data_IF_014717664895
#
_entry.id   IF_014717664895
#
_cell.length_a   1.000
_cell.length_b   1.000
_cell.length_c   1.000
_cell.angle_alpha   90.00
_cell.angle_beta   90.00
_cell.angle_gamma   90.00
#
_symmetry.space_group_name_H-M   'P 1'
#
loop_
_entity.id
_entity.type
_entity.pdbx_description
1 polymer ?
#
# COMPACT_ATOMS: atom_id res chain seq x y z
N UNK A 1 -14.66 -17.73 -8.75
CA UNK A 1 -15.25 -16.86 -9.76
C UNK A 1 -14.12 -16.34 -10.17
N UNK A 2 -14.11 -16.07 -11.80
CA UNK A 2 -13.43 -16.12 -12.70
C UNK A 2 -12.85 -14.72 -12.81
N UNK A 3 -11.43 -14.59 -13.05
CA UNK A 3 -10.79 -13.11 -12.40
C UNK A 3 -10.85 -12.53 -13.87
N UNK A 4 -11.34 -13.09 -14.94
CA UNK A 4 -11.55 -12.02 -16.15
C UNK A 4 -12.84 -10.85 -15.82
N UNK A 5 -13.50 -11.31 -14.60
CA UNK A 5 -14.93 -10.74 -14.91
C UNK A 5 -14.17 -9.36 -14.37
N UNK A 6 -12.95 -8.48 -13.97
CA UNK A 6 -12.93 -7.73 -13.36
C UNK A 6 -11.78 -7.41 -14.16
N UNK A 7 -11.60 -7.65 -15.71
CA UNK A 7 -11.10 -7.04 -16.30
C UNK A 7 -11.88 -5.35 -17.39
N UNK A 8 -10.45 -4.27 -17.83
CA UNK A 8 -11.21 -3.72 -18.18
C UNK A 8 -9.98 -3.05 -19.22
N UNK A 9 -10.51 -2.49 -20.43
CA UNK A 9 -9.28 -1.64 -21.23
C UNK A 9 -8.98 0.01 -20.13
N UNK A 10 -7.49 -0.54 -19.93
CA UNK A 10 -6.90 0.67 -19.33
C UNK A 10 -5.60 1.01 -20.54
N UNK A 11 -6.10 2.14 -21.00
CA UNK A 11 -4.82 2.84 -21.68
C UNK A 11 -3.26 3.09 -21.52
N UNK A 12 -2.35 2.83 -21.64
CA UNK A 12 -1.10 3.30 -20.37
C UNK A 12 -0.90 4.29 -20.40
N UNK A 13 -1.52 5.32 -21.31
CA UNK A 13 -1.12 6.76 -21.48
C UNK A 13 -1.77 7.22 -19.84
N UNK A 14 -3.16 6.77 -19.38
CA UNK A 14 -3.56 7.24 -18.24
C UNK A 14 -2.92 6.71 -17.18
N UNK A 15 -2.15 5.45 -16.98
CA UNK A 15 -1.27 5.45 -15.46
C UNK A 15 -0.52 6.69 -15.79
N UNK A 16 -0.76 7.20 -14.38
CA UNK A 16 0.10 8.33 -14.25
C UNK A 16 1.38 8.30 -13.55
N UNK A 17 2.79 8.59 -14.12
CA UNK A 17 4.15 7.91 -13.55
C UNK A 17 4.62 9.26 -12.46
N UNK A 18 4.10 9.97 -12.41
CA UNK A 18 4.60 11.25 -11.22
C UNK A 18 3.33 11.70 -10.91
N UNK A 19 3.28 12.42 -9.41
CA UNK A 19 2.37 13.12 -8.42
C UNK A 19 2.68 14.18 -9.43
N UNK A 20 1.25 14.60 -8.91
CA UNK A 20 0.60 16.12 -9.53
C UNK A 20 1.04 16.65 -8.32
N UNK A 21 2.29 18.19 -8.82
CA UNK A 21 2.70 18.85 -7.88
C UNK A 21 1.75 19.93 -6.79
N UNK A 22 0.40 20.09 -6.76
CA UNK A 22 -0.21 20.46 -5.85
C UNK A 22 -1.21 18.85 -5.46
N UNK A 23 -0.81 18.40 -4.47
CA UNK A 23 -1.49 17.12 -3.92
C UNK A 23 -2.75 17.18 -3.76
N UNK A 24 -3.62 18.16 -3.80
CA UNK A 24 -5.05 18.17 -3.56
C UNK A 24 -6.02 18.79 -4.93
N UNK A 25 -4.86 19.09 -5.64
CA UNK A 25 -5.55 19.23 -7.49
C UNK A 25 -6.08 18.47 -8.43
N UNK A 26 -5.77 16.75 -7.24
CA UNK A 26 -6.18 15.64 -8.20
C UNK A 26 -7.95 15.74 -8.23
N UNK A 27 -7.63 14.86 -9.63
CA UNK A 27 -9.78 14.97 -9.65
C UNK A 27 -10.21 14.04 -8.47
N UNK A 28 -11.68 13.56 -7.84
CA UNK A 28 -12.35 13.22 -7.37
C UNK A 28 -13.16 12.01 -8.29
N UNK A 29 -13.54 11.10 -8.38
CA UNK A 29 -14.97 10.41 -8.71
C UNK A 29 -15.64 10.30 -7.78
N UNK A 30 -16.75 10.18 -7.51
CA UNK A 30 -17.87 9.63 -6.17
C UNK A 30 -18.50 8.80 -7.00
N UNK A 31 -18.99 7.61 -6.08
CA UNK A 31 -19.44 6.64 -6.39
C UNK A 31 -20.99 6.23 -5.15
N UNK A 32 -21.99 6.61 -5.64
CA UNK A 32 -22.97 5.63 -4.69
C UNK A 32 -23.06 4.55 -4.85
N UNK A 33 -22.46 3.65 -3.92
CA UNK A 33 -22.62 2.25 -3.50
C UNK A 33 -23.64 1.25 -4.26
N UNK A 34 -24.99 1.98 -3.88
CA UNK A 34 -26.29 1.62 -3.49
C UNK A 34 -27.01 1.65 -5.09
N UNK A 35 -26.88 2.77 -5.62
CA UNK A 35 -27.80 2.85 -7.15
C UNK A 35 -26.38 3.13 -8.01
N UNK A 36 -25.40 3.00 -7.56
CA UNK A 36 -24.25 3.25 -9.25
C UNK A 36 -23.91 4.81 -9.26
N UNK A 37 -24.76 5.45 -9.46
CA UNK A 37 -24.81 6.83 -9.44
C UNK A 37 -22.87 7.50 -9.37
N UNK A 38 -22.94 8.09 -10.45
CA UNK A 38 -21.39 8.59 -10.45
C UNK A 38 -21.29 10.06 -10.63
N UNK A 39 -20.42 10.73 -9.58
CA UNK A 39 -20.07 12.37 -10.10
C UNK A 39 -18.47 12.68 -10.18
N UNK A 40 -18.29 13.93 -10.46
CA UNK A 40 -17.21 14.55 -10.87
C UNK A 40 -16.80 15.25 -10.29
N UNK A 41 -15.57 15.62 -9.43
CA UNK A 41 -15.01 16.91 -8.55
C UNK A 41 -13.64 16.66 -8.23
N UNK A 42 -13.22 18.12 -7.90
CA UNK A 42 -11.99 17.78 -7.25
C UNK A 42 -11.53 17.30 -6.08
N UNK A 43 -10.38 16.93 -5.67
CA UNK A 43 -10.58 15.89 -4.16
C UNK A 43 -10.60 17.00 -3.41
N UNK A 44 -10.36 18.10 -3.37
CA UNK A 44 -11.10 19.22 -2.14
C UNK A 44 -12.33 19.39 -2.11
N UNK A 45 -13.35 18.89 -2.84
CA UNK A 45 -14.58 18.92 -2.15
C UNK A 45 -14.97 16.94 -1.83
N UNK A 46 -14.24 16.63 -1.55
CA UNK A 46 -14.59 15.17 -0.61
C UNK A 46 -15.10 15.96 0.49
N UNK A 47 -14.44 16.70 1.23
CA UNK A 47 -15.24 17.15 2.56
C UNK A 47 -16.48 17.50 2.28
N UNK A 48 -17.24 17.48 1.38
CA UNK A 48 -19.03 17.53 0.76
C UNK A 48 -19.34 16.26 1.01
N UNK A 49 -18.95 15.22 0.73
CA UNK A 49 -19.54 13.83 1.24
C UNK A 49 -19.43 13.39 2.47
N UNK A 50 -18.20 13.81 3.70
CA UNK A 50 -18.19 13.66 4.70
C UNK A 50 -18.91 14.68 6.11
N UNK A 51 -19.72 13.97 6.97
CA UNK A 51 -20.33 14.77 7.79
C UNK A 51 -19.82 14.64 9.32
N UNK A 52 -20.21 15.47 10.02
CA UNK A 52 -19.54 15.76 11.57
C UNK A 52 -19.52 14.32 12.07
N UNK A 53 -19.00 13.92 12.97
CA UNK A 53 -18.79 12.48 13.85
C UNK A 53 -18.44 11.26 12.71
N UNK A 54 -18.02 11.59 11.27
CA UNK A 54 -17.05 10.35 10.47
C UNK A 54 -16.38 10.48 10.80
N UNK A 55 -15.48 8.76 10.90
CA UNK A 55 -13.92 8.87 11.02
C UNK A 55 -13.52 9.01 9.84
N UNK A 56 -12.14 9.31 9.58
CA UNK A 56 -11.44 8.81 8.58
C UNK A 56 -10.18 8.05 8.89
N UNK A 57 -9.87 7.14 8.38
CA UNK A 57 -8.71 6.09 9.05
C UNK A 57 -7.65 6.09 8.13
N UNK A 58 -6.35 6.77 8.12
CA UNK A 58 -5.33 6.73 7.58
C UNK A 58 -4.44 5.60 7.67
N UNK A 59 -3.77 5.55 6.74
CA UNK A 59 -2.86 4.47 6.95
C UNK A 59 -1.75 5.37 7.02
N UNK A 60 -0.40 5.51 8.38
CA UNK A 60 0.35 6.29 8.92
C UNK A 60 1.67 5.32 8.52
N UNK A 61 1.78 4.29 8.02
CA UNK A 61 3.14 3.60 7.53
C UNK A 61 4.13 4.61 6.38
N UNK A 62 5.20 4.75 7.03
CA UNK A 62 6.34 5.13 6.48
C UNK A 62 7.27 4.48 5.51
N UNK A 63 7.44 4.25 4.06
CA UNK A 63 7.93 3.75 3.13
C UNK A 63 9.28 3.69 3.33
N UNK A 64 10.67 2.77 3.52
CA UNK A 64 12.18 2.63 3.58
C UNK A 64 12.51 2.64 2.52
N UNK A 65 13.85 2.94 2.30
CA UNK A 65 14.77 2.65 1.19
C UNK A 65 15.13 1.29 1.40
N UNK A 66 14.42 0.09 0.95
CA UNK A 66 14.31 -1.11 1.34
C UNK A 66 14.73 -1.78 0.24
N UNK A 67 15.27 -1.46 -0.99
CA UNK A 67 15.68 -1.82 -2.59
C UNK A 67 16.80 -1.85 -1.99
N UNK A 68 18.51 -2.50 -2.11
CA UNK A 68 19.32 -2.58 -2.04
C UNK A 68 20.34 -3.53 -3.44
N UNK A 69 21.10 -2.72 -3.78
CA UNK A 69 21.74 -2.99 -4.75
C UNK A 69 23.59 -3.81 -4.29
N UNK A 70 23.86 -4.56 -4.43
CA UNK A 70 24.71 -5.35 -4.29
C UNK A 70 25.52 -6.34 -4.89
N UNK A 71 26.81 -7.06 -4.47
CA UNK A 71 27.50 -7.95 -5.35
C UNK A 71 27.60 -8.87 -4.65
N UNK A 72 27.50 -10.55 -5.38
CA UNK A 72 27.96 -11.81 -4.48
C UNK A 72 29.24 -11.29 -4.23
N UNK A 73 29.43 -11.98 -2.76
CA UNK A 73 31.01 -11.90 -2.06
C UNK A 73 32.04 -12.52 -2.99
N UNK A 74 31.76 -14.05 -3.29
CA UNK A 74 32.54 -15.14 -4.54
C UNK A 74 32.59 -14.32 -5.75
N UNK A 75 32.03 -14.11 -6.52
CA UNK A 75 31.68 -13.65 -7.90
C UNK A 75 31.66 -12.31 -8.42
N UNK A 76 31.17 -11.52 -7.27
CA UNK A 76 31.27 -10.17 -7.98
C UNK A 76 29.84 -10.04 -8.55
N UNK A 77 29.42 -10.73 -8.45
CA UNK A 77 27.47 -10.77 -9.86
C UNK A 77 26.89 -9.57 -9.13
N UNK A 78 26.30 -8.66 -10.02
CA UNK A 78 25.38 -7.96 -9.44
C UNK A 78 24.16 -8.95 -8.71
N UNK A 79 23.45 -8.46 -7.74
CA UNK A 79 22.47 -8.68 -7.03
C UNK A 79 21.83 -7.71 -6.84
N UNK A 80 20.08 -7.60 -6.65
CA UNK A 80 19.33 -6.87 -6.26
C UNK A 80 18.62 -7.71 -4.88
N UNK A 81 18.41 -6.73 -4.22
CA UNK A 81 17.55 -7.21 -2.46
C UNK A 81 16.47 -6.17 -2.75
N UNK A 82 15.12 -6.13 -2.46
CA UNK A 82 14.14 -5.80 -1.91
C UNK A 82 13.44 -6.37 -0.67
N UNK A 83 13.78 -5.87 0.62
CA UNK A 83 13.03 -5.56 1.82
C UNK A 83 11.75 -5.95 1.75
N UNK A 84 10.67 -7.39 2.64
CA UNK A 84 9.93 -6.82 2.79
C UNK A 84 9.35 -7.33 4.15
N UNK A 85 10.14 -8.13 4.59
CA UNK A 85 9.04 -8.10 6.10
C UNK A 85 10.61 -8.46 6.83
N UNK A 86 10.88 -7.50 8.20
CA UNK A 86 11.30 -7.91 9.11
C UNK A 86 11.08 -8.95 9.99
N UNK A 87 12.13 -9.87 10.28
CA UNK A 87 12.01 -11.31 11.01
C UNK A 87 13.17 -11.01 12.68
N UNK A 88 12.98 -11.90 13.53
CA UNK A 88 13.78 -11.83 14.85
C UNK A 88 14.88 -11.26 14.88
N UNK A 89 16.07 -10.65 15.11
CA UNK A 89 16.69 -10.16 15.16
C UNK A 89 17.52 -9.26 13.66
N UNK A 90 18.44 -9.82 13.11
CA UNK A 90 19.01 -8.80 11.90
C UNK A 90 18.57 -9.71 10.71
N UNK A 91 17.52 -10.66 11.07
CA UNK A 91 17.02 -11.10 9.82
C UNK A 91 15.73 -10.59 8.77
N UNK A 92 15.51 -10.75 7.51
CA UNK A 92 14.49 -9.87 6.67
C UNK A 92 14.17 -11.37 5.74
N UNK A 93 12.91 -11.00 5.61
CA UNK A 93 12.17 -11.93 4.33
C UNK A 93 12.94 -11.35 3.36
N UNK A 94 13.34 -11.32 1.75
CA UNK A 94 13.25 -10.29 0.57
C UNK A 94 12.99 -10.90 -0.80
N UNK A 95 12.47 -10.33 -1.19
CA UNK A 95 12.92 -10.43 -2.77
C UNK A 95 14.19 -10.68 -3.22
N UNK A 96 15.14 -11.27 -3.92
CA UNK A 96 16.05 -11.45 -4.66
C UNK A 96 16.53 -11.41 -5.99
N UNK A 97 17.30 -11.02 -7.35
CA UNK A 97 17.36 -10.97 -8.49
C UNK A 97 18.74 -10.99 -8.61
N UNK A 98 19.28 -12.07 -9.35
CA UNK A 98 18.38 -13.21 -9.76
C UNK A 98 18.42 -14.34 -8.71
N UNK A 99 17.01 -14.79 -7.87
CA UNK A 99 16.59 -16.23 -7.48
C UNK A 99 17.88 -17.43 -7.58
N UNK A 100 17.43 -17.43 -8.68
CA UNK A 100 17.96 -19.04 -9.03
C UNK A 100 19.73 -18.83 -8.99
N UNK A 101 20.67 -17.64 -8.39
CA UNK A 101 21.78 -17.46 -7.92
C UNK A 101 21.99 -17.13 -6.62
N UNK A 102 21.34 -16.74 -6.10
CA UNK A 102 21.19 -16.71 -4.43
C UNK A 102 20.85 -17.63 -3.81
N UNK A 103 21.65 -18.94 -3.42
CA UNK A 103 20.80 -19.98 -2.94
C UNK A 103 21.53 -19.92 -1.16
N UNK A 104 21.29 -21.11 -0.23
CA UNK A 104 21.63 -20.87 1.01
C UNK A 104 22.82 -20.86 1.26
N UNK A 105 23.52 -20.03 2.19
CA UNK A 105 24.80 -19.68 1.98
C UNK A 105 25.77 -18.54 0.97
N UNK A 106 24.78 -18.44 0.20
CA UNK A 106 25.38 -17.31 -0.82
C UNK A 106 25.20 -15.84 0.32
N UNK A 107 26.49 -15.10 -0.13
CA UNK A 107 26.79 -13.80 0.90
C UNK A 107 27.03 -13.03 -0.36
N UNK A 108 26.32 -11.57 0.12
CA UNK A 108 26.03 -10.71 -0.45
C UNK A 108 26.80 -8.93 0.47
N UNK A 109 27.69 -8.27 -0.51
CA UNK A 109 28.46 -7.34 0.10
C UNK A 109 27.35 -6.00 -0.54
N UNK A 110 27.09 -5.27 0.48
CA UNK A 110 26.73 -3.50 -0.14
C UNK A 110 27.61 -2.45 0.25
N UNK A 111 27.62 -1.51 -0.75
CA UNK A 111 27.90 -0.25 -0.43
C UNK A 111 29.81 -0.31 -0.41
N UNK A 112 30.43 -1.30 -1.32
CA UNK A 112 31.62 -1.19 -1.59
C UNK A 112 31.87 -0.05 -2.90
N UNK A 113 32.06 1.45 -2.75
CA UNK A 113 31.87 2.58 -3.58
C UNK A 113 32.42 2.54 -4.66
N UNK A 114 33.90 1.63 -3.99
CA UNK A 114 34.88 1.56 -5.15
C UNK A 114 34.95 -0.26 -5.40
N UNK A 115 35.18 -0.27 -6.73
CA UNK A 115 35.82 -1.43 -7.03
C UNK A 115 37.55 -1.90 -7.02
N UNK A 116 37.94 -1.15 -5.85
CA UNK A 116 39.69 -1.31 -5.71
C UNK A 116 39.22 -2.27 -4.43
N UNK A 117 40.59 -3.30 -4.08
CA UNK A 117 40.38 -4.04 -3.57
C UNK A 117 40.97 -3.48 -1.96
N UNK A 118 40.33 -3.00 -1.43
CA UNK A 118 40.22 -2.32 0.19
C UNK A 118 39.60 -1.94 1.13
N UNK A 119 38.22 -1.59 0.48
CA UNK A 119 37.13 -1.34 1.14
C UNK A 119 36.37 -2.21 2.01
N UNK A 120 36.16 -2.16 3.24
CA UNK A 120 34.98 -3.13 4.02
C UNK A 120 33.60 -2.79 3.25
N UNK A 121 32.83 -3.58 2.88
CA UNK A 121 31.44 -3.82 2.64
C UNK A 121 30.38 -2.75 3.97
N UNK A 122 30.17 -1.67 3.61
CA UNK A 122 29.14 -1.28 4.49
C UNK A 122 27.98 -2.18 5.36
N UNK A 123 27.43 -3.08 4.36
CA UNK A 123 26.61 -4.15 4.74
C UNK A 123 26.38 -5.22 4.37
N UNK A 124 26.69 -7.05 4.90
CA UNK A 124 26.92 -7.57 4.25
C UNK A 124 25.49 -8.54 4.63
N UNK A 125 25.33 -9.84 3.94
CA UNK A 125 24.49 -10.52 4.23
C UNK A 125 24.46 -11.63 3.61
N UNK A 126 23.43 -12.54 4.55
CA UNK A 126 23.92 -13.99 4.00
C UNK A 126 22.48 -14.68 3.59
N UNK A 127 22.39 -15.44 2.82
CA UNK A 127 20.91 -16.37 2.62
C UNK A 127 21.23 -17.45 3.20
N UNK A 128 20.19 -17.62 4.14
CA UNK A 128 19.97 -18.42 5.63
C UNK A 128 18.90 -19.47 4.80
N UNK A 129 18.17 -19.32 3.88
CA UNK A 129 17.03 -20.19 3.50
C UNK A 129 16.26 -19.79 2.00
N UNK A 130 15.82 -20.40 1.29
CA UNK A 130 14.74 -20.19 0.34
C UNK A 130 13.11 -20.28 0.97
N UNK A 131 12.60 -19.16 0.37
CA UNK A 131 11.09 -19.33 0.70
C UNK A 131 10.67 -19.49 -1.03
N UNK A 132 8.95 -19.47 -0.75
CA UNK A 132 8.41 -19.52 -1.78
C UNK A 132 8.53 -18.08 -2.93
N UNK A 133 8.52 -18.33 -4.39
CA UNK A 133 8.06 -16.86 -5.66
C UNK A 133 9.47 -16.93 -5.63
N UNK A 134 10.48 -17.21 -5.14
CA UNK A 134 11.77 -16.43 -5.29
C UNK A 134 12.47 -15.56 -3.94
N UNK A 135 11.72 -15.76 -2.73
CA UNK A 135 12.19 -14.90 -1.62
C UNK A 135 13.00 -15.58 -0.69
N UNK A 136 13.90 -15.22 -0.23
CA UNK A 136 15.42 -15.72 1.07
C UNK A 136 15.08 -14.53 2.09
N UNK A 137 15.42 -15.63 2.80
CA UNK A 137 15.45 -14.93 4.75
C UNK A 137 17.04 -14.81 4.37
N UNK A 138 17.60 -13.40 4.80
CA UNK A 138 18.53 -13.16 5.00
C UNK A 138 18.96 -12.82 5.88
N UNK A 139 20.21 -12.61 6.59
CA UNK A 139 20.56 -12.45 8.20
C UNK A 139 21.87 -11.35 7.71
N UNK A 140 21.38 -10.05 7.85
CA UNK A 140 22.59 -9.09 8.29
C UNK A 140 23.44 -8.92 9.38
N UNK A 141 24.79 -8.59 8.99
CA UNK A 141 25.64 -8.07 9.43
C UNK A 141 26.42 -6.78 8.77
N UNK A 142 26.16 -6.07 10.13
CA UNK A 142 26.60 -4.53 10.09
C UNK A 142 27.28 -3.59 11.30
N UNK A 143 27.69 -2.50 11.47
CA UNK A 143 28.23 -1.95 12.51
C UNK A 143 27.34 -0.15 12.56
N UNK A 144 26.62 -0.29 13.74
CA UNK A 144 25.79 0.76 14.27
C UNK A 144 24.09 0.70 13.72
N UNK A 145 23.51 1.26 13.22
CA UNK A 145 22.07 1.63 13.17
C UNK A 145 21.82 1.33 11.96
N UNK A 146 20.75 -0.30 11.67
CA UNK A 146 20.46 -1.09 10.39
C UNK A 146 19.59 0.02 9.14
N UNK A 147 18.70 1.08 10.06
CA UNK A 147 18.17 1.99 9.46
C UNK A 147 19.13 3.02 9.12
N UNK A 148 19.56 3.60 9.26
CA UNK A 148 20.83 4.89 8.77
C UNK A 148 21.64 4.12 7.24
N UNK A 149 22.15 2.73 7.62
CA UNK A 149 22.75 2.10 6.85
C UNK A 149 21.81 2.17 5.51
N UNK A 150 20.56 1.87 5.54
CA UNK A 150 19.29 1.42 4.90
C UNK A 150 19.13 3.20 3.76
N UNK A 151 19.54 4.19 4.84
CA UNK A 151 19.06 5.32 4.19
C UNK A 151 20.44 5.88 3.23
N UNK A 152 21.53 5.16 3.17
CA UNK A 152 22.77 5.26 2.53
C UNK A 152 22.44 4.78 1.38
N UNK A 153 22.20 3.50 2.00
CA UNK A 153 22.40 2.09 1.01
C UNK A 153 21.57 2.11 -0.02
N UNK A 154 20.38 2.13 0.68
CA UNK A 154 18.72 2.07 0.11
C UNK A 154 18.43 2.97 -0.97
N UNK A 155 17.44 2.32 -1.85
CA UNK A 155 16.90 2.99 -2.96
C UNK A 155 15.29 2.91 -2.56
N UNK A 156 14.41 3.98 -2.86
CA UNK A 156 13.09 3.72 -2.60
C UNK A 156 12.36 2.69 -3.74
N UNK A 157 12.00 2.07 -2.99
CA UNK A 157 11.04 0.65 -3.65
C UNK A 157 9.91 1.70 -4.93
N UNK A 158 10.05 1.87 -6.08
CA UNK A 158 8.85 2.08 -6.25
C UNK A 158 7.98 0.62 -7.00
N UNK A 159 6.91 0.90 -6.91
CA UNK A 159 6.02 -0.29 -7.92
C UNK A 159 6.69 -0.45 -9.60
N UNK A 160 6.63 -1.71 -10.05
CA UNK A 160 6.90 -1.85 -11.13
C UNK A 160 6.61 -1.40 -12.13
N UNK A 161 5.54 0.01 -12.05
CA UNK A 161 4.91 0.36 -13.37
C UNK A 161 4.73 1.90 -13.26
N UNK A 162 5.92 2.28 -12.26
CA UNK A 162 6.60 3.33 -12.21
C UNK A 162 7.80 3.45 -12.85
N UNK A 163 7.89 4.17 -14.08
CA UNK A 163 9.72 4.25 -14.75
C UNK A 163 10.18 5.55 -14.23
N UNK A 164 9.53 6.61 -14.11
CA UNK A 164 10.20 7.75 -14.32
C UNK A 164 10.69 7.43 -11.83
N UNK A 165 11.92 8.07 -12.39
CA UNK A 165 12.44 8.46 -10.72
C UNK A 165 11.75 9.46 -10.19
N UNK A 166 11.62 10.00 -9.04
CA UNK A 166 10.94 10.85 -7.85
C UNK A 166 12.01 11.66 -7.73
N UNK A 167 12.43 13.12 -8.31
CA UNK A 167 13.21 14.09 -7.62
C UNK A 167 13.20 14.25 -6.22
N UNK A 168 11.78 14.19 -6.15
CA UNK A 168 12.10 14.41 -4.04
C UNK A 168 11.27 13.16 -3.59
N UNK A 169 11.95 12.17 -2.87
CA UNK A 169 11.52 11.25 -2.39
C UNK A 169 10.63 11.29 -1.25
N UNK A 170 10.46 12.38 -0.77
CA UNK A 170 9.13 12.34 0.16
C UNK A 170 7.71 12.66 -0.69
N UNK A 171 8.12 12.87 -1.58
CA UNK A 171 6.45 12.86 -2.28
C UNK A 171 6.13 11.92 -2.24
N UNK A 172 6.56 10.44 -2.05
CA UNK A 172 5.90 9.15 -1.98
C UNK A 172 6.01 8.83 -0.80
N UNK A 173 5.38 10.13 0.18
CA UNK A 173 5.01 9.55 1.65
C UNK A 173 3.90 10.57 1.91
N UNK A 174 2.38 10.06 2.57
CA UNK A 174 1.87 11.01 3.10
C UNK A 174 2.60 11.97 3.81
N UNK A 175 1.86 13.05 4.44
CA UNK A 175 1.91 14.01 5.24
C UNK A 175 1.94 13.75 6.42
N UNK A 176 1.34 12.50 6.88
CA UNK A 176 1.29 11.94 7.89
C UNK A 176 1.82 10.70 8.66
N UNK A 177 2.41 10.52 7.78
CA UNK A 177 3.60 9.24 7.80
C UNK A 177 4.50 9.15 8.73
N UNK A 178 4.63 7.68 9.75
CA UNK A 178 5.30 8.29 11.25
C UNK A 178 6.05 6.78 11.24
N UNK A 179 5.32 5.55 10.64
CA UNK A 179 6.05 4.38 10.85
C UNK A 179 6.42 3.53 10.25
N UNK A 180 7.90 3.64 10.45
CA UNK A 180 8.84 2.80 9.63
C UNK A 180 8.44 1.58 9.18
N UNK A 181 8.66 0.89 7.97
CA UNK A 181 8.68 -0.69 7.50
C UNK A 181 8.08 -0.66 6.14
N UNK A 182 7.47 -0.07 5.46
CA UNK A 182 6.67 -0.34 4.02
C UNK A 182 7.58 -0.40 3.07
N UNK A 183 7.06 -1.26 2.40
CA UNK A 183 8.10 -1.01 0.91
C UNK A 183 6.95 -0.42 0.18
N UNK A 184 6.30 -0.09 0.08
CA UNK A 184 5.38 0.68 -1.17
C UNK A 184 4.24 2.06 0.06
N UNK A 185 4.05 3.04 -0.79
CA UNK A 185 3.32 4.41 -0.32
C UNK A 185 1.84 3.56 -0.03
N UNK A 186 0.79 4.03 0.71
CA UNK A 186 -0.47 4.07 1.13
C UNK A 186 -1.05 5.49 -0.09
N UNK A 187 -1.17 4.91 -1.01
CA UNK A 187 -1.34 6.11 -2.00
C UNK A 187 -2.65 6.70 -2.25
N UNK A 188 -3.73 6.47 -1.47
CA UNK A 188 -5.04 7.26 -1.71
C UNK A 188 -4.83 8.32 -0.16
N UNK A 189 -4.16 8.08 0.56
CA UNK A 189 -3.21 8.71 1.43
C UNK A 189 -2.34 10.14 0.72
N UNK A 190 -1.87 10.09 -0.36
CA UNK A 190 -0.75 11.42 -0.93
C UNK A 190 -1.57 11.92 -1.46
N UNK A 191 -2.91 12.33 -1.58
CA UNK A 191 -4.02 13.40 -2.14
C UNK A 191 -3.93 14.18 -0.76
N UNK A 192 -4.06 14.20 0.30
CA UNK A 192 -3.61 15.15 1.58
C UNK A 192 -2.66 16.00 1.50
N UNK A 193 -3.22 16.97 2.38
CA UNK A 193 -1.81 17.85 3.08
C UNK A 193 -2.60 18.14 4.32
N UNK A 194 -1.19 18.62 4.93
CA UNK A 194 -1.76 19.15 6.65
C UNK A 194 -2.91 19.76 6.95
N UNK A 195 -2.74 21.07 5.87
CA UNK A 195 -4.10 21.76 5.64
C UNK A 195 -5.34 21.59 5.54
N UNK A 196 -5.61 20.54 4.24
CA UNK A 196 -6.39 20.24 4.42
C UNK A 196 -7.43 18.79 5.60
N UNK A 197 -6.76 18.44 6.04
CA UNK A 197 -6.85 17.37 7.43
C UNK A 197 -7.44 18.60 8.40
N UNK A 198 -6.63 19.21 8.38
CA UNK A 198 -6.72 20.15 9.66
C UNK A 198 -8.00 21.29 9.06
N UNK A 199 -8.88 21.09 8.04
CA UNK A 199 -9.72 21.70 7.51
C UNK A 199 -11.25 20.60 7.88
N UNK A 200 -10.73 19.56 7.74
CA UNK A 200 -11.73 18.23 7.89
C UNK A 200 -11.86 18.15 9.54
N UNK A 201 -10.92 18.39 10.34
CA UNK A 201 -10.64 18.23 12.07
C UNK A 201 -11.96 19.48 12.38
N UNK A 202 -11.66 20.30 11.63
CA UNK A 202 -12.33 21.79 12.04
C UNK A 202 -14.30 21.58 11.55
N UNK A 203 -14.24 20.59 10.92
CA UNK A 203 -15.61 20.47 10.28
C UNK A 203 -16.01 19.17 10.90
N UNK A 204 -15.70 18.40 12.05
CA UNK A 204 -15.87 17.60 13.01
C UNK A 204 -15.78 16.16 12.33
N UNK A 205 -14.85 16.21 11.93
CA UNK A 205 -14.67 14.95 11.22
C UNK A 205 -13.15 14.65 12.09
N UNK A 206 -13.18 13.53 12.62
CA UNK A 206 -12.16 12.80 13.47
C UNK A 206 -11.51 12.30 12.42
N UNK A 207 -10.10 11.82 12.65
CA UNK A 207 -9.07 10.85 12.24
C UNK A 207 -8.41 10.07 13.12
N UNK A 208 -8.36 9.17 12.65
CA UNK A 208 -7.79 7.71 13.20
C UNK A 208 -6.48 7.13 12.67
N UNK A 209 -6.12 6.88 12.58
CA UNK A 209 -4.89 6.28 12.55
C UNK A 209 -4.30 4.65 12.72
N UNK A 210 -4.50 3.64 11.31
CA UNK A 210 -3.50 2.42 11.50
C UNK A 210 -1.90 2.57 10.91
N UNK A 211 -1.32 1.31 11.47
CA UNK A 211 -0.04 0.90 10.71
C UNK A 211 -0.32 -0.35 9.43
N UNK A 212 -0.39 -0.05 8.43
CA UNK A 212 -0.11 -1.39 7.87
C UNK A 212 1.45 -1.00 7.08
N UNK A 213 2.27 -2.30 6.88
CA UNK A 213 3.46 -2.17 5.80
C UNK A 213 2.95 -3.04 4.93
N UNK A 214 3.26 -2.07 3.87
CA UNK A 214 2.34 -2.65 2.22
C UNK A 214 3.81 -3.50 1.54
N UNK A 215 3.67 -5.01 1.75
CA UNK A 215 4.39 -5.26 0.43
C UNK A 215 4.50 -5.17 -0.70
N UNK A 216 5.48 -5.12 -1.87
CA UNK A 216 5.57 -5.33 -3.39
C UNK A 216 4.65 -6.26 -3.35
N UNK A 217 4.34 -7.32 -3.25
CA UNK A 217 3.22 -8.25 -3.04
C UNK A 217 2.15 -7.78 -3.46
N UNK A 218 1.50 -6.79 -2.89
CA UNK A 218 0.08 -5.81 -2.98
C UNK A 218 -0.13 -5.41 -4.61
N UNK A 219 1.16 -5.64 -5.00
CA UNK A 219 1.13 -4.77 -7.04
C UNK A 219 1.16 -6.12 -7.37
N UNK A 220 1.03 -7.33 -7.30
CA UNK A 220 1.38 -8.41 -8.04
C UNK A 220 0.03 -8.45 -8.86
N UNK A 221 -0.24 -9.03 -9.94
CA UNK A 221 -0.98 -9.60 -10.71
C UNK A 221 -2.04 -10.71 -9.87
N UNK A 222 -3.05 -11.05 -9.65
CA UNK A 222 -3.77 -12.18 -9.63
C UNK A 222 -3.11 -13.59 -10.69
N UNK A 223 -2.33 -14.60 -10.31
CA UNK A 223 -2.04 -15.42 -11.11
C UNK A 223 -3.16 -16.86 -11.25
N UNK A 224 -4.24 -17.01 -10.60
CA UNK A 224 -5.02 -18.09 -10.36
C UNK A 224 -5.75 -17.37 -11.16
N UNK A 225 -6.72 -18.37 -11.82
CA UNK A 225 -7.96 -18.33 -12.94
C UNK A 225 -8.88 -18.08 -12.31
N UNK A 226 -9.33 -18.45 -10.77
CA UNK A 226 -9.97 -18.08 -10.16
C UNK A 226 -9.97 -17.41 -8.66
N UNK A 227 -10.24 -16.71 -8.65
CA UNK A 227 -10.77 -15.83 -7.25
C UNK A 227 -10.24 -16.81 -6.49
N UNK A 228 -11.02 -17.55 -5.94
CA UNK A 228 -10.76 -18.28 -5.07
C UNK A 228 -9.99 -19.25 -4.75
N UNK A 229 -8.38 -19.58 -5.84
CA UNK A 229 -7.48 -20.46 -5.31
C UNK A 229 -6.44 -19.01 -5.52
N UNK A 230 -6.44 -17.61 -4.90
CA UNK A 230 -5.71 -16.98 -5.16
C UNK A 230 -5.27 -16.77 -3.36
N UNK A 231 -3.64 -16.74 -3.41
CA UNK A 231 -3.26 -17.03 -1.97
C UNK A 231 -2.67 -15.06 -1.98
N UNK A 232 -3.10 -14.51 -0.89
CA UNK A 232 -2.95 -13.23 -0.39
C UNK A 232 -1.24 -12.92 0.38
N UNK A 233 -0.39 -12.16 -0.34
CA UNK A 233 0.52 -12.15 1.29
C UNK A 233 0.18 -11.63 1.88
N UNK A 234 0.86 -12.02 3.46
CA UNK A 234 0.40 -11.39 4.78
C UNK A 234 1.02 -9.76 4.55
N UNK A 235 0.62 -9.30 5.56
CA UNK A 235 1.34 -7.71 5.93
C UNK A 235 0.87 -7.33 7.36
N UNK A 236 1.79 -6.89 7.74
CA UNK A 236 1.68 -6.99 9.30
C UNK A 236 1.05 -5.58 8.94
N UNK A 237 -0.01 -5.53 10.33
CA UNK A 237 -0.82 -4.07 10.88
C UNK A 237 -0.77 -3.81 12.05
N UNK A 238 -1.04 -3.10 12.78
CA UNK A 238 -1.11 -2.41 13.95
C UNK A 238 -2.59 -1.65 14.31
N UNK A 239 -3.19 -1.20 15.11
CA UNK A 239 -4.28 -0.68 15.80
C UNK A 239 -4.13 -0.84 17.08
N UNK A 240 -3.89 0.91 17.65
CA UNK A 240 -3.60 1.36 18.50
C UNK A 240 -4.98 1.04 19.46
N UNK A 241 -4.77 1.38 20.77
CA UNK A 241 -5.82 1.81 21.56
C UNK A 241 -7.02 2.98 21.45
N UNK A 242 -6.22 3.10 21.12
CA UNK A 242 -7.05 5.40 20.70
C UNK A 242 -7.73 5.04 19.64
N UNK A 243 -6.73 4.47 18.69
CA UNK A 243 -7.87 4.42 17.36
C UNK A 243 -8.86 3.11 17.33
N UNK A 244 -8.90 2.28 17.61
CA UNK A 244 -10.00 1.44 18.57
C UNK A 244 -11.36 2.42 19.69
N UNK A 245 -11.12 2.94 20.02
CA UNK A 245 -12.04 3.87 20.67
C UNK A 245 -12.33 4.96 20.19
N UNK A 246 -12.05 5.69 18.88
CA UNK A 246 -12.55 6.10 17.91
C UNK A 246 -13.32 5.80 17.00
N UNK A 247 -13.14 4.98 16.62
CA UNK A 247 -13.87 4.10 15.75
C UNK A 247 -14.98 3.57 16.14
N UNK A 248 -15.04 2.62 17.37
CA UNK A 248 -15.73 1.98 18.46
C UNK A 248 -16.76 3.28 18.71
N UNK A 249 -16.36 4.70 19.22
CA UNK A 249 -17.41 5.81 19.27
C UNK A 249 -17.53 6.36 18.19
N UNK A 250 -17.25 6.18 17.24
CA UNK A 250 -18.50 6.73 16.62
C UNK A 250 -19.06 6.07 15.71
N UNK A 251 -18.93 4.57 15.53
CA UNK A 251 -19.95 3.68 15.29
C UNK A 251 -21.11 3.38 16.38
N UNK A 252 -21.07 3.76 17.60
CA UNK A 252 -21.64 3.58 18.76
C UNK A 252 -23.10 4.98 18.22
N UNK A 253 -21.95 5.56 17.81
CA UNK A 253 -22.78 7.18 17.72
C UNK A 253 -23.71 7.16 15.99
N UNK A 254 -23.36 6.03 15.27
CA UNK A 254 -24.17 6.26 14.17
C UNK A 254 -23.11 7.08 13.03
N UNK A 255 -22.17 7.18 13.38
CA UNK A 255 -21.02 8.21 12.16
C UNK A 255 -20.10 7.08 11.46
N UNK A 256 -20.18 7.52 10.44
CA UNK A 256 -19.47 6.47 9.43
C UNK A 256 -18.18 6.15 9.77
N UNK A 257 -17.38 4.78 9.73
CA UNK A 257 -16.16 4.87 9.47
C UNK A 257 -15.62 4.83 8.05
N UNK A 258 -14.63 5.58 7.81
CA UNK A 258 -14.01 6.10 6.37
C UNK A 258 -12.49 5.72 5.69
N UNK A 259 -12.52 4.53 5.34
CA UNK A 259 -11.15 4.17 4.65
C UNK A 259 -10.57 4.59 3.79
N UNK A 260 -9.45 5.10 4.50
CA UNK A 260 -8.46 5.91 3.28
C UNK A 260 -7.44 4.95 2.83
N UNK A 261 -8.02 4.39 2.20
CA UNK A 261 -6.68 3.53 1.07
C UNK A 261 -7.49 1.81 1.44
N UNK A 262 -7.09 1.09 0.46
CA UNK A 262 -7.27 -0.42 0.49
C UNK A 262 -6.49 -1.04 1.65
N UNK A 263 -5.58 -0.61 2.27
CA UNK A 263 -4.89 -1.17 3.27
C UNK A 263 -5.25 -0.65 4.61
N UNK A 264 -6.14 0.59 4.67
CA UNK A 264 -6.76 1.01 5.62
C UNK A 264 -7.48 -0.08 6.14
N UNK A 265 -8.85 -0.36 4.64
CA UNK A 265 -9.81 -1.24 4.88
C UNK A 265 -9.54 -2.52 4.89
N UNK A 266 -8.38 -2.77 4.88
CA UNK A 266 -7.95 -4.53 5.11
C UNK A 266 -7.63 -4.66 6.76
N UNK A 267 -7.23 -3.91 7.27
CA UNK A 267 -6.78 -3.18 8.40
C UNK A 267 -7.85 -3.71 9.32
N UNK A 268 -8.82 -2.91 9.35
CA UNK A 268 -10.15 -2.45 9.63
C UNK A 268 -10.62 -3.85 9.28
N UNK A 269 -11.09 -4.30 8.36
CA UNK A 269 -11.55 -5.57 8.52
C UNK A 269 -11.28 -6.78 9.08
N UNK A 270 -10.03 -6.72 9.13
CA UNK A 270 -9.28 -8.08 9.99
C UNK A 270 -9.25 -8.13 11.40
N UNK A 271 -8.95 -6.78 11.56
CA UNK A 271 -8.80 -6.38 13.65
C UNK A 271 -10.46 -6.24 13.76
N UNK A 272 -11.32 -6.35 12.89
CA UNK A 272 -13.26 -6.25 13.24
C UNK A 272 -13.82 -7.42 14.01
N UNK A 273 -13.90 -7.58 15.29
CA UNK A 273 -14.65 -8.89 15.63
C UNK A 273 -16.34 -9.24 14.82
N UNK A 274 -16.90 -10.09 14.61
CA UNK A 274 -18.17 -10.39 14.41
C UNK A 274 -19.56 -9.30 14.12
N UNK A 275 -19.43 -8.52 15.54
CA UNK A 275 -20.34 -7.93 15.95
C UNK A 275 -19.61 -6.44 15.74
N UNK A 276 -18.89 -6.25 14.41
CA UNK A 276 -18.14 -4.88 14.27
C UNK A 276 -17.72 -3.79 15.08
N UNK A 277 -17.39 -4.55 16.02
CA UNK A 277 -16.20 -4.19 17.34
C UNK A 277 -14.78 -3.86 16.79
N UNK A 278 -14.18 -3.22 16.45
CA UNK A 278 -12.60 -2.46 16.16
C UNK A 278 -11.85 -3.00 17.68
N UNK A 279 -10.70 -4.22 17.20
CA UNK A 279 -9.98 -4.48 18.24
C UNK A 279 -8.39 -3.83 18.59
N UNK A 280 -8.04 -3.32 19.41
CA UNK A 280 -6.63 -3.06 19.02
C UNK A 280 -5.70 -4.29 19.12
N UNK A 281 -4.00 -3.94 18.86
CA UNK A 281 -3.48 -4.81 18.69
C UNK A 281 -2.41 -4.97 17.56
N UNK A 282 -1.64 -5.71 17.29
CA UNK A 282 -0.84 -5.95 16.29
C UNK A 282 -0.66 -7.51 15.48
N UNK A 283 -0.54 -7.25 14.30
CA UNK A 283 -0.75 -8.45 13.78
C UNK A 283 -0.58 -8.64 12.37
N UNK A 284 -0.67 -10.67 11.38
CA UNK A 284 -0.76 -10.25 10.36
C UNK A 284 -1.81 -10.45 9.25
N UNK A 285 -2.14 -9.63 8.51
CA UNK A 285 -3.39 -10.25 7.88
C UNK A 285 -3.31 -10.56 6.41
N UNK A 286 -3.33 -11.80 5.87
CA UNK A 286 -3.55 -12.50 4.85
C UNK A 286 -5.03 -11.89 4.20
N UNK A 287 -5.83 -11.12 5.04
CA UNK A 287 -7.33 -10.94 4.40
C UNK A 287 -7.58 -10.94 2.69
N UNK A 288 -8.41 -11.81 2.28
CA UNK A 288 -8.74 -11.31 0.95
C UNK A 288 -9.98 -11.44 0.87
N UNK A 289 -10.24 -9.48 0.43
CA UNK A 289 -11.74 -9.10 -0.20
C UNK A 289 -12.18 -9.22 -1.54
N UNK A 290 -12.96 -9.80 -1.52
CA UNK A 290 -13.73 -10.15 -2.75
C UNK A 290 -15.20 -10.27 -2.75
N UNK A 291 -16.29 -9.83 -4.05
CA UNK A 291 -17.67 -10.14 -3.88
C UNK A 291 -18.14 -11.40 -3.02
N UNK A 292 -19.45 -11.31 -2.51
CA UNK A 292 -19.88 -12.12 -1.78
C UNK A 292 -19.10 -11.77 -0.05
N UNK A 293 -18.30 -10.95 0.01
CA UNK A 293 -17.62 -10.19 1.34
C UNK A 293 -18.49 -9.49 2.15
N UNK A 294 -18.85 -9.11 3.25
CA UNK A 294 -19.45 -8.57 4.14
C UNK A 294 -18.62 -7.55 5.41
N UNK A 295 -18.78 -6.17 4.34
CA UNK A 295 -17.72 -5.05 5.30
C UNK A 295 -18.75 -4.99 6.38
N UNK A 296 -17.70 -5.22 7.94
CA UNK A 296 -17.97 -4.86 9.11
C UNK A 296 -17.98 -3.53 9.66
N UNK A 297 -17.01 -2.96 9.32
CA UNK A 297 -16.07 -1.58 9.94
C UNK A 297 -16.67 -0.61 8.84
N UNK A 298 -16.12 -0.97 7.59
CA UNK A 298 -15.91 -0.09 6.30
C UNK A 298 -17.16 0.64 6.03
N UNK A 299 -18.00 1.45 6.14
CA UNK A 299 -18.76 2.45 5.70
C UNK A 299 -18.87 3.07 4.39
N UNK A 300 -17.46 3.42 4.21
CA UNK A 300 -16.99 4.20 2.68
C UNK A 300 -15.34 3.71 2.69
N UNK A 301 -15.24 4.05 1.45
CA UNK A 301 -13.92 3.81 0.71
C UNK A 301 -13.07 5.00 -0.10
N UNK A 302 -12.13 5.80 0.56
CA UNK A 302 -11.07 6.84 -0.27
C UNK A 302 -10.17 5.92 -1.03
N UNK A 303 -9.99 5.60 -1.71
CA UNK A 303 -8.99 5.01 -3.04
C UNK A 303 -8.45 5.60 -4.37
N UNK A 304 -7.32 4.76 -4.82
CA UNK A 304 -7.28 5.67 -6.25
C UNK A 304 -7.89 4.20 -7.21
N UNK A 305 -7.76 4.55 -8.63
CA UNK A 305 -8.28 3.61 -9.66
C UNK A 305 -7.02 2.23 -9.50
N UNK A 306 -7.49 1.28 -10.00
CA UNK A 306 -6.81 0.20 -9.91
C UNK A 306 -6.33 -0.65 -11.15
N UNK A 307 -5.74 -0.93 -11.26
CA UNK A 307 -5.40 -2.33 -12.58
C UNK A 307 -6.37 -3.40 -12.75
N UNK A 308 -6.72 -3.81 -13.93
CA UNK A 308 -7.67 -4.36 -14.42
C UNK A 308 -6.92 -5.94 -13.90
N UNK A 309 -8.09 -6.81 -12.88
CA UNK A 309 -7.44 -8.13 -12.86
C UNK A 309 -6.81 -8.48 -11.73
N UNK A 310 -7.37 -6.97 -10.60
CA UNK A 310 -6.01 -6.94 -9.80
C UNK A 310 -6.56 -7.34 -8.36
N UNK A 311 -6.53 -7.92 -7.20
CA UNK A 311 -7.03 -7.78 -6.02
C UNK A 311 -7.95 -6.84 -5.56
N UNK A 312 -7.33 -5.35 -5.85
CA UNK A 312 -7.60 -4.11 -5.22
C UNK A 312 -9.10 -3.55 -5.76
N UNK A 313 -9.22 -4.49 -7.29
CA UNK A 313 -10.46 -4.44 -8.25
C UNK A 313 -11.72 -5.26 -7.20
N UNK A 314 -10.97 -6.52 -6.75
CA UNK A 314 -12.43 -7.15 -6.28
C UNK A 314 -12.74 -6.91 -4.85
N UNK A 315 -11.85 -5.98 -4.66
CA UNK A 315 -11.92 -5.38 -2.79
C UNK A 315 -13.18 -4.36 -2.86
N UNK A 316 -12.84 -3.73 -3.96
CA UNK A 316 -13.97 -1.98 -4.25
C UNK A 316 -14.81 -2.70 -4.82
N UNK A 317 -15.18 -3.99 -5.50
CA UNK A 317 -16.26 -4.22 -5.96
C UNK A 317 -17.11 -5.31 -5.14
N UNK A 318 -16.38 -5.67 -3.87
CA UNK A 318 -17.19 -6.43 -2.79
C UNK A 318 -17.94 -5.24 -2.16
N UNK A 319 -17.49 -3.92 -2.24
CA UNK A 319 -18.00 -2.96 -1.52
C UNK A 319 -19.00 -2.09 -2.08
N UNK A 320 -19.51 -1.68 -3.38
CA UNK A 320 -19.81 -1.37 -4.80
C UNK A 320 -20.67 -2.34 -5.52
N UNK A 321 -20.26 -3.46 -5.72
CA UNK A 321 -20.80 -4.45 -6.73
C UNK A 321 -20.11 -4.28 -8.18
N UNK A 322 -19.92 -5.32 -8.38
CA UNK A 322 -18.81 -5.19 -9.66
C UNK A 322 -19.44 -4.46 -10.54
N UNK A 323 -20.44 -4.49 -11.26
CA UNK A 323 -21.28 -4.01 -12.01
C UNK A 323 -21.01 -2.29 -11.81
N UNK A 324 -21.36 -1.71 -10.98
CA UNK A 324 -21.30 0.14 -10.55
C UNK A 324 -19.92 0.40 -10.61
N UNK A 325 -18.72 -0.57 -10.50
CA UNK A 325 -17.41 -0.44 -9.99
C UNK A 325 -17.01 -0.23 -11.61
N UNK A 326 -17.08 -1.10 -12.35
CA UNK A 326 -16.91 -1.21 -13.88
C UNK A 326 -17.37 -0.58 -14.84
N UNK A 327 -18.48 0.25 -14.30
CA UNK A 327 -19.39 1.11 -15.14
C UNK A 327 -18.38 2.51 -14.74
N UNK A 328 -18.16 2.93 -13.40
CA UNK A 328 -17.62 3.97 -13.02
C UNK A 328 -15.79 4.05 -13.92
N UNK A 329 -15.56 2.99 -13.92
CA UNK A 329 -14.13 2.56 -14.37
C UNK A 329 -14.21 3.05 -16.03
N UNK A 330 -14.67 2.65 -16.69
CA UNK A 330 -15.05 2.80 -18.29
C UNK A 330 -15.91 4.46 -18.30
N UNK A 331 -16.00 4.87 -17.44
CA UNK A 331 -16.68 6.45 -17.66
C UNK A 331 -15.24 7.07 -17.01
N UNK A 332 -14.32 7.01 -15.87
CA UNK A 332 -13.02 7.25 -15.47
C UNK A 332 -11.90 7.16 -17.14
N UNK A 333 -12.23 6.19 -17.63
CA UNK A 333 -11.58 6.06 -18.98
C UNK A 333 -11.91 6.92 -20.24
N UNK A 334 -12.97 6.60 -20.37
CA UNK A 334 -14.04 7.81 -20.93
C UNK A 334 -13.36 9.06 -21.15
N UNK A 335 -13.54 9.72 -19.50
CA UNK A 335 -13.21 11.01 -19.30
C UNK A 335 -11.93 11.65 -19.07
N UNK A 336 -10.90 10.36 -19.14
CA UNK A 336 -9.11 10.23 -18.85
C UNK A 336 -8.56 10.65 -17.36
N UNK A 337 -9.31 10.12 -16.66
CA UNK A 337 -8.91 10.17 -15.32
C UNK A 337 -7.52 9.50 -15.34
N UNK A 338 -6.58 10.06 -14.62
CA UNK A 338 -4.98 9.72 -14.45
C UNK A 338 -5.37 8.55 -13.29
N UNK A 339 -4.52 7.04 -13.65
CA UNK A 339 -4.67 6.37 -12.99
C UNK A 339 -3.67 5.59 -12.06
N UNK A 340 -3.97 4.81 -10.72
CA UNK A 340 -2.96 4.09 -9.91
C UNK A 340 -2.29 5.24 -8.75
N UNK A 341 -1.21 4.30 -8.48
CA UNK A 341 -0.64 5.38 -7.58
C UNK A 341 -0.18 6.79 -7.60
N UNK A 342 -0.05 7.82 -8.55
CA UNK A 342 -0.18 8.66 -8.38
C UNK A 342 -1.14 9.46 -9.41
N UNK A 343 -2.43 8.73 -9.77
CA UNK A 343 -3.31 8.77 -10.26
C UNK A 343 -4.50 9.99 -9.50
N UNK A 344 -5.74 10.38 -9.60
CA UNK A 344 -7.10 10.92 -9.56
C UNK A 344 -7.67 9.75 -8.11
N UNK A 345 -8.54 9.90 -7.79
CA UNK A 345 -8.90 9.46 -6.44
C UNK A 345 -10.62 9.14 -7.05
N UNK A 346 -10.94 8.13 -6.30
CA UNK A 346 -12.40 7.52 -6.15
C UNK A 346 -13.01 7.41 -4.63
N UNK A 347 -13.62 7.71 -4.48
CA UNK A 347 -14.73 7.58 -3.23
C UNK A 347 -16.08 7.27 -3.37
N UNK A 348 -16.31 5.83 -2.73
CA UNK A 348 -17.32 4.90 -2.63
C UNK A 348 -18.05 5.35 -1.33
N UNK A 349 -19.05 5.68 -1.54
CA UNK A 349 -20.29 5.81 -0.10
C UNK A 349 -21.65 5.30 0.06
#
# INVERSE_FOLDING_TARGET
MQVELFDYNLPESLIAQTPLADRTASRLLTLDKRTGQTGHHGFAQLEQYLQAGDVLVLNDTRVIPARLFGVKADTGAKAEVLLLKPLEGDRWEALVRPAKRLKAGARLHFGSESGEMGDAPLLTATVESEGDMGSRVLHFSYSGIFHEILERLGQMPLPPYIKEQLPEKERYQTVYAKHRGSAAAPTAGLHFTEDYLHRLEQKGIQLAYVTLHVGLGTFRPVSAETVEEHEMHEEYYEVSERTAEIVNAAKRQGGRIVAVGTTSARTLESAAREDGTLVQGSGWTGIFIYPGYSYRLVDALLTNFHLPKSTLMMLISALAGREHVLAAYKEAVEREYRFFSFGDAMFIY
#
